data_IF_504665234875
#
_entry.id   IF_504665234875
#
_cell.length_a   1.000
_cell.length_b   1.000
_cell.length_c   1.000
_cell.angle_alpha   90.00
_cell.angle_beta   90.00
_cell.angle_gamma   90.00
#
_symmetry.space_group_name_H-M   'P 1'
#
loop_
_entity.id
_entity.type
_entity.pdbx_description
1 polymer ?
#
# COMPACT_ATOMS: atom_id res chain seq x y z
N UNK A 1 1.05 -0.04 -7.54
CA UNK A 1 0.62 -1.29 -7.39
C UNK A 1 -0.28 -2.00 -8.22
N UNK A 2 -0.61 -2.84 -9.27
CA UNK A 2 -1.11 -3.53 -9.70
C UNK A 2 -1.91 -5.27 -9.56
N UNK A 3 -3.40 -5.13 -9.78
CA UNK A 3 -4.11 -5.99 -9.53
C UNK A 3 -3.71 -7.43 -10.77
N UNK A 4 -4.68 -8.52 -10.75
CA UNK A 4 -4.65 -9.56 -10.79
C UNK A 4 -5.69 -9.00 -12.44
N UNK A 5 -6.00 -8.57 -12.71
CA UNK A 5 -6.90 -7.72 -13.37
C UNK A 5 -5.72 -6.99 -14.55
N UNK A 6 -4.39 -7.00 -14.08
CA UNK A 6 -3.71 -5.85 -14.81
C UNK A 6 -3.93 -4.31 -14.75
N UNK A 7 -4.93 -4.06 -13.87
CA UNK A 7 -5.33 -2.53 -13.07
C UNK A 7 -4.26 -1.89 -12.00
N UNK A 8 -3.80 -0.91 -13.05
CA UNK A 8 -2.95 -0.30 -12.24
C UNK A 8 -3.43 1.21 -11.48
N UNK A 9 -3.12 0.83 -9.58
CA UNK A 9 -3.29 1.93 -9.25
C UNK A 9 -1.91 2.47 -8.76
N UNK A 10 -2.39 3.45 -8.13
CA UNK A 10 -1.07 4.98 -7.57
C UNK A 10 -1.78 5.39 -6.26
N UNK A 11 -0.77 5.20 -5.33
CA UNK A 11 -1.21 6.25 -4.11
C UNK A 11 -0.37 7.46 -4.23
N UNK A 12 -1.47 8.21 -4.19
CA UNK A 12 -0.75 9.59 -3.87
C UNK A 12 -1.08 10.69 -2.51
N UNK A 13 0.18 10.98 -2.36
CA UNK A 13 0.08 12.42 -0.81
C UNK A 13 -0.68 13.65 -1.66
N UNK A 14 -2.12 13.83 -0.59
CA UNK A 14 -3.28 14.92 -1.25
C UNK A 14 -3.00 15.27 0.60
N UNK A 15 -2.93 16.96 0.26
CA UNK A 15 -2.65 17.59 1.39
C UNK A 15 -3.72 18.56 1.61
N UNK A 16 -4.79 18.38 0.45
CA UNK A 16 -5.85 19.09 0.90
C UNK A 16 -7.22 18.73 1.98
N UNK A 17 -6.83 17.63 2.72
CA UNK A 17 -7.90 17.05 3.63
C UNK A 17 -8.00 16.53 4.18
N UNK A 18 -6.66 16.71 5.57
CA UNK A 18 -5.93 15.70 5.89
C UNK A 18 -5.22 14.71 5.32
N UNK A 19 -3.93 14.73 5.92
CA UNK A 19 -2.62 13.88 4.77
C UNK A 19 -2.88 12.58 4.70
N UNK A 20 -3.75 11.46 4.21
CA UNK A 20 -4.72 10.43 3.87
C UNK A 20 -3.85 10.17 1.98
N UNK A 21 -3.49 9.52 2.01
CA UNK A 21 -3.42 9.17 0.16
C UNK A 21 -4.19 8.70 0.15
N UNK A 22 -4.29 9.38 -1.52
CA UNK A 22 -5.45 9.25 -2.62
C UNK A 22 -4.93 7.95 -3.40
N UNK A 23 -5.85 7.16 -3.69
CA UNK A 23 -5.11 5.81 -3.94
C UNK A 23 -6.41 6.01 -5.94
N UNK A 24 -5.97 6.14 -6.93
CA UNK A 24 -6.49 6.45 -8.21
C UNK A 24 -5.94 5.02 -8.88
N UNK A 25 -6.85 4.83 -9.48
CA UNK A 25 -6.59 3.50 -10.94
C UNK A 25 -6.36 4.08 -12.05
N UNK A 26 -5.36 3.87 -12.61
CA UNK A 26 -4.92 4.34 -14.16
C UNK A 26 -6.00 3.74 -15.34
N UNK A 27 -6.20 4.57 -15.71
CA UNK A 27 -7.43 4.43 -16.88
C UNK A 27 -6.54 3.60 -17.89
N UNK A 28 -6.66 2.44 -18.81
CA UNK A 28 -6.30 1.75 -19.52
C UNK A 28 -6.11 2.22 -21.00
N UNK A 29 -6.78 3.69 -21.33
CA UNK A 29 -6.45 4.51 -22.30
C UNK A 29 -5.10 5.37 -22.12
N UNK A 30 -4.69 4.96 -20.76
CA UNK A 30 -3.36 5.98 -20.52
C UNK A 30 -2.34 5.60 -20.62
N UNK A 31 -2.02 3.78 -21.72
CA UNK A 31 -0.99 3.38 -22.16
C UNK A 31 -0.46 3.90 -23.50
N UNK A 32 0.55 3.86 -23.82
CA UNK A 32 1.16 3.76 -25.11
C UNK A 32 1.02 5.34 -25.75
N UNK A 33 0.52 6.36 -25.55
CA UNK A 33 0.02 7.31 -25.38
C UNK A 33 0.83 8.71 -24.94
N UNK A 34 0.90 9.39 -25.47
CA UNK A 34 1.71 11.11 -24.91
C UNK A 34 1.06 11.90 -24.20
N UNK A 35 -0.46 11.80 -24.51
CA UNK A 35 -1.22 12.76 -24.30
C UNK A 35 -1.99 12.45 -22.79
N UNK A 36 -1.78 13.80 -22.35
CA UNK A 36 -2.64 14.18 -20.52
C UNK A 36 -4.08 13.21 -21.00
N UNK A 37 -4.21 11.90 -19.80
CA UNK A 37 -5.44 11.87 -19.50
C UNK A 37 -5.64 12.23 -17.88
N UNK A 38 -7.04 12.10 -17.86
CA UNK A 38 -7.53 12.76 -16.53
C UNK A 38 -7.42 11.27 -15.92
N UNK A 39 -7.34 10.96 -15.00
CA UNK A 39 -7.31 10.17 -13.57
C UNK A 39 -8.87 10.03 -13.09
N UNK A 40 -10.03 8.99 -12.66
CA UNK A 40 -11.11 9.05 -12.13
C UNK A 40 -10.45 10.15 -10.60
N UNK A 41 -11.92 9.86 -9.83
CA UNK A 41 -11.78 10.53 -9.07
C UNK A 41 -10.92 10.24 -7.28
N UNK A 42 -11.05 8.41 -7.94
CA UNK A 42 -10.23 7.88 -6.58
C UNK A 42 -10.82 7.79 -5.41
N UNK A 43 -10.39 7.12 -4.54
CA UNK A 43 -10.44 7.04 -3.22
C UNK A 43 -9.56 7.93 -1.79
N UNK A 44 -9.71 8.21 -0.84
CA UNK A 44 -9.14 8.05 0.50
C UNK A 44 -8.91 7.38 0.74
N UNK A 45 -7.65 6.83 1.66
CA UNK A 45 -7.36 5.54 2.51
C UNK A 45 -7.61 5.97 3.72
N UNK A 46 -8.74 5.34 4.84
CA UNK A 46 -9.55 5.44 5.94
C UNK A 46 -8.18 4.83 6.92
N UNK A 47 -6.92 5.77 6.95
CA UNK A 47 -6.32 5.53 8.04
C UNK A 47 -6.64 6.23 9.06
N UNK A 48 -6.09 6.21 10.41
CA UNK A 48 -6.32 6.79 11.76
C UNK A 48 -5.21 7.85 12.02
N UNK A 49 -3.75 7.76 11.22
CA UNK A 49 -2.76 8.39 11.17
C UNK A 49 -2.46 10.00 10.34
N UNK A 50 -2.96 11.09 11.01
CA UNK A 50 -2.95 12.21 10.21
C UNK A 50 -1.70 12.82 9.78
N UNK A 51 -1.10 12.20 10.42
CA UNK A 51 0.76 12.92 10.25
C UNK A 51 1.63 12.41 9.23
N UNK A 52 1.45 11.07 9.29
CA UNK A 52 2.39 9.96 8.41
C UNK A 52 2.67 10.25 7.30
N UNK A 53 3.46 10.76 6.17
CA UNK A 53 2.85 10.56 5.08
C UNK A 53 3.39 9.30 4.63
N UNK A 54 2.44 9.15 3.89
CA UNK A 54 2.20 7.72 3.08
C UNK A 54 3.70 7.38 2.14
N UNK A 55 4.68 6.32 2.32
CA UNK A 55 5.12 6.42 1.34
C UNK A 55 5.60 5.07 0.61
N UNK A 56 4.78 4.31 0.63
CA UNK A 56 4.45 3.32 -0.78
C UNK A 56 3.23 2.53 -0.03
N UNK A 57 2.44 1.80 -0.83
CA UNK A 57 1.73 0.39 -0.97
C UNK A 57 1.89 -0.76 -2.01
N UNK A 58 1.51 -1.73 -1.72
CA UNK A 58 1.32 -3.02 -2.68
C UNK A 58 0.10 -4.11 -2.51
N UNK A 59 0.07 -4.61 -3.30
CA UNK A 59 -1.50 -5.70 -3.35
C UNK A 59 -0.20 -7.15 -3.50
N UNK A 60 -0.73 -7.54 -3.14
CA UNK A 60 -0.42 -9.12 -2.86
C UNK A 60 -0.48 -9.92 -3.54
N UNK A 61 0.29 -11.37 -4.09
CA UNK A 61 0.57 -12.16 -5.37
C UNK A 61 -0.89 -12.56 -5.16
N UNK A 62 -1.83 -13.04 -4.73
CA UNK A 62 -3.17 -13.14 -4.70
C UNK A 62 -4.06 -12.07 -5.32
N UNK A 63 -3.80 -10.77 -4.87
CA UNK A 63 -4.92 -10.07 -5.26
C UNK A 63 -5.57 -9.45 -4.22
N UNK A 64 -5.80 -10.30 -3.40
CA UNK A 64 -7.11 -9.95 -2.04
C UNK A 64 -6.79 -9.57 -0.69
N UNK A 65 -5.06 -8.89 -0.72
CA UNK A 65 -4.35 -7.70 0.45
C UNK A 65 -3.89 -6.54 -0.18
N UNK A 66 -3.76 -5.76 0.76
CA UNK A 66 -3.36 -4.41 0.14
C UNK A 66 -2.70 -3.96 1.77
N UNK A 67 -1.22 -3.72 1.40
CA UNK A 67 -0.77 -3.24 2.43
C UNK A 67 0.24 -1.85 2.57
N UNK A 68 -0.43 -0.57 3.43
CA UNK A 68 0.05 0.50 3.23
C UNK A 68 0.80 1.13 3.81
N UNK A 69 2.06 1.74 3.73
CA UNK A 69 3.07 1.93 4.60
C UNK A 69 3.45 3.14 4.45
N UNK A 70 3.63 4.14 5.86
CA UNK A 70 3.82 5.09 6.01
C UNK A 70 5.14 5.32 6.93
N UNK A 71 5.26 6.40 7.13
CA UNK A 71 7.07 6.71 8.12
C UNK A 71 6.68 5.68 9.05
N UNK A 72 5.55 5.46 10.31
CA UNK A 72 5.71 5.18 11.46
C UNK A 72 4.39 3.98 11.20
N UNK A 73 3.96 3.23 10.61
CA UNK A 73 3.13 2.57 10.44
C UNK A 73 2.72 1.87 8.97
N UNK A 74 2.78 0.39 9.01
CA UNK A 74 1.86 -0.54 7.80
C UNK A 74 0.74 -0.75 8.69
N UNK A 75 -0.43 -0.18 7.47
CA UNK A 75 -1.86 -1.01 7.43
C UNK A 75 -2.13 -2.59 6.52
N UNK A 76 -2.95 -2.65 6.66
CA UNK A 76 -3.30 -3.96 6.14
C UNK A 76 -5.07 -4.05 5.92
N UNK A 77 -5.34 -4.15 4.57
CA UNK A 77 -6.90 -4.68 4.25
C UNK A 77 -6.52 -5.79 3.84
N UNK A 78 -7.84 -6.67 3.63
CA UNK A 78 -8.67 -7.84 2.85
C UNK A 78 -9.06 -6.91 2.01
N UNK A 79 -9.07 -7.82 1.04
CA UNK A 79 -9.97 -7.34 -0.66
C UNK A 79 -10.63 -8.88 -1.17
N UNK A 80 -11.60 -9.56 -0.45
CA UNK A 80 -12.25 -10.56 -0.86
C UNK A 80 -13.16 -10.73 -2.12
N UNK A 81 -13.12 -9.70 -2.09
CA UNK A 81 -14.01 -9.62 -3.90
C UNK A 81 -13.21 -8.96 -4.83
N UNK A 82 -12.16 -8.08 -4.63
CA UNK A 82 -11.83 -7.48 -5.97
C UNK A 82 -11.84 -6.11 -5.84
N UNK A 83 -13.12 -5.52 -5.61
CA UNK A 83 -13.60 -4.61 -5.15
C UNK A 83 -12.12 -3.12 -3.98
N UNK A 84 -11.31 -2.83 -4.88
CA UNK A 84 -10.17 -2.19 -3.60
C UNK A 84 -10.35 -0.72 -3.62
N UNK A 85 -11.37 -0.33 -4.43
CA UNK A 85 -12.35 1.19 -4.03
C UNK A 85 -12.96 1.36 -2.98
N UNK A 86 -13.89 0.83 -2.79
CA UNK A 86 -14.58 0.45 -1.48
C UNK A 86 -14.16 0.04 -0.34
N UNK A 87 -12.71 -1.31 -0.59
CA UNK A 87 -11.79 -1.74 0.79
C UNK A 87 -11.39 -0.50 1.18
N UNK A 88 -10.18 0.14 0.40
CA UNK A 88 -9.51 1.43 0.85
C UNK A 88 -10.18 2.36 1.86
N UNK A 89 -11.91 2.45 1.77
CA UNK A 89 -12.38 3.35 2.69
C UNK A 89 -12.62 2.60 4.08
N UNK A 90 -12.34 1.65 4.29
CA UNK A 90 -12.76 0.46 5.23
C UNK A 90 -11.27 0.87 6.25
N UNK A 91 -12.17 0.57 7.29
CA UNK A 91 -11.21 0.41 9.07
C UNK A 91 -9.91 -0.33 8.30
N UNK A 92 -8.84 -0.21 8.41
CA UNK A 92 -7.65 -1.00 7.54
C UNK A 92 -6.88 -1.76 9.78
N UNK A 93 -6.19 -2.65 9.53
CA UNK A 93 -5.72 -3.33 10.39
C UNK A 93 -4.07 -3.03 10.44
N UNK A 94 -3.64 -2.32 11.88
CA UNK A 94 -1.97 -2.33 11.92
C UNK A 94 -1.85 -3.82 11.94
N UNK A 95 -0.26 -3.81 11.32
CA UNK A 95 0.13 -5.08 11.42
C UNK A 95 2.00 -4.44 12.04
N UNK A 96 2.85 -5.54 12.57
CA UNK A 96 4.40 -5.27 12.77
C UNK A 96 4.98 -4.74 11.83
N UNK A 97 5.78 -3.42 12.59
CA UNK A 97 6.80 -2.39 12.00
C UNK A 97 7.79 -2.28 13.01
N UNK A 98 8.57 -2.45 12.92
CA UNK A 98 10.10 -1.89 13.42
C UNK A 98 10.45 -0.46 12.79
N UNK A 99 10.35 0.70 13.56
CA UNK A 99 10.03 2.21 12.92
C UNK A 99 11.69 2.22 12.41
N UNK A 100 11.56 2.41 10.75
CA UNK A 100 13.04 2.76 10.52
C UNK A 100 13.76 4.22 10.05
N UNK A 101 14.19 4.59 10.24
CA UNK A 101 14.93 6.15 9.86
C UNK A 101 14.46 6.15 8.75
N UNK A 102 13.03 7.34 8.01
CA UNK A 102 12.85 7.90 6.75
C UNK A 102 12.17 6.06 6.11
N UNK A 103 11.44 5.51 6.63
CA UNK A 103 11.26 3.91 5.58
C UNK A 103 10.70 4.32 4.30
N UNK A 104 10.87 4.03 3.13
CA UNK A 104 10.78 4.75 1.88
C UNK A 104 9.93 3.79 1.19
N UNK A 105 10.02 2.20 1.69
CA UNK A 105 9.67 1.24 0.57
C UNK A 105 8.69 0.42 1.19
N UNK A 106 7.91 -0.70 0.56
CA UNK A 106 6.94 -1.62 1.24
C UNK A 106 6.69 -2.64 -0.03
N UNK A 107 6.93 -3.81 0.16
CA UNK A 107 6.11 -5.18 -0.73
C UNK A 107 6.03 -6.14 -0.17
N UNK A 108 4.96 -6.93 -0.35
CA UNK A 108 4.69 -8.48 -0.71
C UNK A 108 6.00 -9.41 -1.06
N UNK A 109 6.29 -10.54 -0.01
CA UNK A 109 7.10 -11.43 -1.03
C UNK A 109 6.59 -12.27 -1.83
N UNK A 110 7.43 -12.80 -2.96
CA UNK A 110 6.16 -13.09 -4.17
C UNK A 110 5.19 -14.45 -3.79
N UNK A 111 5.31 -15.15 -2.72
CA UNK A 111 4.06 -16.19 -2.72
C UNK A 111 3.30 -15.90 -1.56
N UNK A 112 3.17 -14.58 -0.71
CA UNK A 112 1.98 -13.96 0.19
C UNK A 112 2.69 -14.26 1.80
N UNK A 113 3.81 -15.05 2.12
CA UNK A 113 4.36 -15.46 3.12
C UNK A 113 4.94 -14.53 4.13
N UNK A 114 4.83 -13.13 3.74
CA UNK A 114 5.28 -12.06 4.33
C UNK A 114 5.35 -10.65 3.70
N UNK A 115 6.41 -9.68 3.88
CA UNK A 115 6.59 -8.68 3.62
C UNK A 115 7.88 -8.50 3.61
N UNK A 116 8.08 -7.51 2.64
CA UNK A 116 9.77 -6.89 2.77
C UNK A 116 9.30 -4.90 3.23
N UNK A 117 10.12 -4.60 3.85
CA UNK A 117 10.38 -3.01 3.96
C UNK A 117 11.74 -2.64 3.96
N UNK A 118 12.05 -1.75 3.05
CA UNK A 118 13.87 -0.80 3.24
C UNK A 118 13.65 0.89 3.77
N UNK A 119 14.99 1.00 4.40
CA UNK A 119 14.46 2.78 4.67
C UNK A 119 15.42 3.31 3.91
N UNK A 120 15.22 4.71 3.65
CA UNK A 120 16.15 5.73 3.18
C UNK A 120 18.07 5.52 3.40
N UNK A 121 18.68 5.86 2.54
CA UNK A 121 19.74 5.00 2.84
C UNK A 121 20.81 5.18 1.63
N UNK A 122 22.10 5.07 1.61
CA UNK A 122 22.92 4.56 0.31
C UNK A 122 22.83 3.25 0.84
N UNK A 123 22.87 2.46 1.87
CA UNK A 123 22.86 0.61 2.21
C UNK A 123 21.97 0.95 3.30
N UNK A 124 20.82 0.54 3.02
CA UNK A 124 19.95 0.45 3.75
C UNK A 124 19.36 -1.17 4.01
N UNK A 125 19.34 -1.67 5.49
CA UNK A 125 19.02 -3.25 6.01
C UNK A 125 17.46 -3.67 4.70
N UNK A 126 17.04 -3.96 4.43
CA UNK A 126 16.43 -5.28 4.10
C UNK A 126 15.56 -6.29 5.31
N UNK A 127 14.55 -5.74 5.96
CA UNK A 127 13.46 -6.12 6.90
C UNK A 127 12.71 -6.65 6.16
N UNK A 128 12.80 -8.19 6.46
CA UNK A 128 11.03 -9.49 6.14
C UNK A 128 10.31 -9.61 7.49
N UNK A 129 9.21 -9.54 7.38
CA UNK A 129 8.68 -9.96 8.34
C UNK A 129 7.23 -11.29 7.68
N UNK A 130 7.44 -12.18 8.34
CA UNK A 130 7.22 -13.14 8.10
C UNK A 130 5.52 -13.47 9.36
N UNK A 131 4.62 -14.00 8.20
CA UNK A 131 3.22 -14.35 9.00
C UNK A 131 3.48 -15.36 9.43
N UNK A 132 2.58 -15.50 11.24
CA UNK A 132 2.10 -16.66 11.57
C UNK A 132 1.00 -17.11 11.30
N UNK A 133 0.74 -18.25 11.10
CA UNK A 133 -0.77 -18.49 10.62
C UNK A 133 -1.93 -17.87 10.06
N UNK A 134 -3.54 -17.46 10.43
CA UNK A 134 -4.16 -16.69 9.50
C UNK A 134 -4.29 -15.19 9.67
N UNK A 135 -3.01 -14.92 10.79
CA UNK A 135 -2.71 -13.56 11.32
C UNK A 135 -1.74 -12.86 10.39
N UNK A 136 -2.35 -11.49 9.72
CA UNK A 136 -1.21 -10.76 9.23
C UNK A 136 0.12 -10.00 10.18
N UNK A 137 1.09 -11.06 10.59
CA UNK A 137 2.53 -10.04 11.08
C UNK A 137 2.30 -10.62 12.37
N UNK A 138 2.26 -12.07 12.71
CA UNK A 138 3.43 -12.38 14.35
C UNK A 138 4.16 -13.41 13.43
N UNK A 139 5.76 -13.60 14.03
CA UNK A 139 6.71 -14.21 14.82
C UNK A 139 7.73 -13.39 15.34
N UNK A 140 7.63 -13.60 16.91
CA UNK A 140 8.27 -14.54 17.63
C UNK A 140 9.73 -14.16 17.38
#
# INVERSE_FOLDING_TARGET
MVDNNEELYIGTLYMGGGKHPKFVRLPSNAWGSHHRVQVDEGVFFNMTSWIVGHVGADISPIGREVIVKTYLQIYYLYIPDGDYYAHMTSPPVLILYDIELQGEAVCFDSVGSGYYTVSEGTRPALHYYRRSGNSPGIVG
#
